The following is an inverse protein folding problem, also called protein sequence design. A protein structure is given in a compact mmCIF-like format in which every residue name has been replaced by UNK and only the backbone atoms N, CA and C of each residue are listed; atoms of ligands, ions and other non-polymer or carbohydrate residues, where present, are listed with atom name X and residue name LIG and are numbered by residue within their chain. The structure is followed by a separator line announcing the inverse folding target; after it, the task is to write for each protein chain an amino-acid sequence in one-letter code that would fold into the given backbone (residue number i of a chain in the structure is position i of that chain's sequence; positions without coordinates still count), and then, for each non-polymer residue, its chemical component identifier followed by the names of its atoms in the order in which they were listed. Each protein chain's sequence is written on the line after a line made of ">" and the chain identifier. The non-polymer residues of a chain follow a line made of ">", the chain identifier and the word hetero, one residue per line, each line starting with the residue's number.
data_IF_514624382527
#
_entry.id   IF_514624382527
#
_cell.length_a   1.000
_cell.length_b   1.000
_cell.length_c   1.000
_cell.angle_alpha   90.00
_cell.angle_beta   90.00
_cell.angle_gamma   90.00
#
_symmetry.space_group_name_H-M   'P 1'
#
loop_
_entity.id
_entity.type
_entity.pdbx_description
1 polymer ?
#
# COMPACT_ATOMS: atom_id res chain seq x y z
N UNK A 1 -21.32 -2.53 -9.17
CA UNK A 1 -20.11 -2.19 -7.67
C UNK A 1 -20.47 -0.97 -7.41
N UNK A 2 -21.18 -1.01 -6.06
CA UNK A 2 -21.33 0.31 -5.26
C UNK A 2 -20.43 1.41 -5.52
N UNK A 3 -20.99 2.67 -5.95
CA UNK A 3 -19.42 3.58 -5.79
C UNK A 3 -19.38 4.05 -4.45
N UNK A 4 -17.70 4.27 -4.89
CA UNK A 4 -17.52 4.31 -3.13
C UNK A 4 -16.92 5.64 -2.99
N UNK A 5 -17.16 6.28 -2.02
CA UNK A 5 -16.97 7.91 -1.64
C UNK A 5 -15.62 8.10 -0.89
N UNK A 6 -14.99 7.08 -0.50
CA UNK A 6 -13.49 7.20 -0.10
C UNK A 6 -12.47 6.53 -0.40
N UNK A 7 -11.54 6.39 -0.43
CA UNK A 7 -10.14 5.11 -0.90
C UNK A 7 -9.09 5.93 0.36
N UNK A 8 -8.47 4.89 0.89
CA UNK A 8 -7.07 4.84 1.81
C UNK A 8 -6.34 4.31 0.79
N UNK A 9 -5.17 4.94 0.17
CA UNK A 9 -4.00 4.09 -0.02
C UNK A 9 -2.97 4.03 0.69
N UNK A 10 -2.18 2.91 0.77
CA UNK A 10 -1.41 2.17 1.78
C UNK A 10 0.03 1.43 0.96
N UNK A 11 1.25 2.00 1.55
CA UNK A 11 2.30 1.41 1.31
C UNK A 11 2.54 -0.25 1.55
N UNK A 12 3.38 -0.89 0.71
CA UNK A 12 3.58 -2.22 0.95
C UNK A 12 4.71 -2.72 2.44
N UNK A 13 4.95 -3.61 2.48
CA UNK A 13 6.20 -3.76 3.52
C UNK A 13 7.19 -4.57 2.62
N UNK A 14 8.14 -4.39 3.24
CA UNK A 14 9.90 -4.91 2.64
C UNK A 14 9.76 -6.59 3.02
N UNK A 15 9.41 -6.81 4.20
CA UNK A 15 9.08 -8.20 4.75
C UNK A 15 7.73 -8.73 4.28
N UNK A 16 7.59 -10.02 4.14
CA UNK A 16 6.53 -10.54 3.64
C UNK A 16 6.51 -12.14 4.04
N UNK A 17 5.65 -12.25 5.33
CA UNK A 17 5.80 -13.50 5.88
C UNK A 17 4.73 -15.10 5.36
N UNK A 18 4.80 -15.80 4.68
CA UNK A 18 4.12 -16.95 4.82
C UNK A 18 4.43 -18.29 5.63
N UNK A 19 3.43 -18.47 6.83
CA UNK A 19 2.86 -19.00 7.89
C UNK A 19 2.51 -20.34 7.10
N UNK A 20 3.03 -21.56 7.78
CA UNK A 20 1.81 -22.85 6.71
C UNK A 20 0.84 -23.11 7.37
N UNK A 21 0.20 -22.55 8.31
CA UNK A 21 -0.80 -21.94 8.75
C UNK A 21 -2.12 -21.16 7.49
N UNK A 22 -2.93 -21.38 7.01
CA UNK A 22 -3.92 -21.02 6.21
C UNK A 22 -4.90 -20.23 6.97
N UNK A 23 -4.99 -18.84 6.27
CA UNK A 23 -5.85 -17.92 7.24
C UNK A 23 -7.25 -18.29 6.72
N UNK A 24 -8.02 -17.82 7.33
CA UNK A 24 -9.44 -17.90 7.35
C UNK A 24 -10.59 -17.09 6.28
N UNK A 25 -9.55 -16.13 5.45
CA UNK A 25 -10.68 -15.42 4.96
C UNK A 25 -10.59 -15.66 3.40
N UNK A 26 -11.44 -15.58 2.61
CA UNK A 26 -11.77 -15.49 1.11
C UNK A 26 -10.88 -14.55 0.80
N UNK A 27 -9.95 -14.90 -0.65
CA UNK A 27 -9.16 -14.17 -1.13
C UNK A 27 -9.79 -13.92 -2.49
N UNK A 28 -8.84 -13.04 -3.37
CA UNK A 28 -8.77 -12.58 -4.60
C UNK A 28 -7.87 -12.47 -5.48
N UNK A 29 -7.87 -12.58 -6.80
CA UNK A 29 -6.40 -12.50 -7.92
C UNK A 29 -6.04 -11.13 -7.64
N UNK A 30 -4.76 -10.70 -7.86
CA UNK A 30 -4.40 -9.36 -8.16
C UNK A 30 -4.81 -8.71 -9.53
N UNK A 31 -4.99 -7.68 -9.38
CA UNK A 31 -5.90 -6.79 -10.34
C UNK A 31 -5.27 -6.61 -11.79
N UNK A 32 -3.39 -7.17 -11.78
CA UNK A 32 -3.28 -6.25 -12.69
C UNK A 32 -2.16 -8.04 -13.13
N UNK A 33 -2.57 -9.00 -13.73
CA UNK A 33 -1.95 -10.27 -13.56
C UNK A 33 -1.13 -10.15 -14.71
N UNK A 34 -0.85 -9.58 -15.80
CA UNK A 34 -0.36 -9.88 -17.28
C UNK A 34 0.73 -8.40 -17.02
N UNK A 35 0.73 -7.35 -16.19
CA UNK A 35 1.85 -6.31 -15.79
C UNK A 35 2.77 -7.21 -15.04
N UNK A 36 1.85 -7.75 -14.24
CA UNK A 36 2.81 -8.31 -13.27
C UNK A 36 3.41 -9.74 -13.98
N UNK A 37 3.15 -10.40 -14.90
CA UNK A 37 4.12 -11.25 -15.60
C UNK A 37 4.97 -10.63 -16.57
N UNK A 38 4.56 -9.28 -16.83
CA UNK A 38 6.11 -8.94 -17.78
C UNK A 38 6.85 -8.66 -16.68
N UNK A 39 6.52 -7.32 -15.38
CA UNK A 39 7.46 -7.33 -14.77
C UNK A 39 8.36 -8.49 -14.28
N UNK A 40 7.89 -9.77 -13.69
CA UNK A 40 8.28 -10.81 -13.43
C UNK A 40 9.11 -11.40 -13.97
N UNK A 41 8.94 -11.17 -15.58
CA UNK A 41 9.59 -11.88 -16.60
C UNK A 41 10.69 -11.02 -16.87
N UNK A 42 11.29 -9.73 -16.53
CA UNK A 42 12.33 -8.83 -16.29
C UNK A 42 13.19 -9.16 -15.12
N UNK A 43 12.90 -10.11 -14.20
CA UNK A 43 13.26 -9.51 -12.92
C UNK A 43 13.87 -11.07 -12.89
N UNK A 44 13.43 -12.03 -13.68
CA UNK A 44 13.86 -13.12 -14.18
C UNK A 44 15.24 -13.33 -14.97
N UNK A 45 15.77 -12.16 -15.80
CA UNK A 45 16.35 -12.24 -16.49
C UNK A 45 17.68 -11.56 -15.53
N UNK A 46 17.56 -11.02 -14.56
CA UNK A 46 18.41 -10.37 -13.67
C UNK A 46 19.07 -11.64 -13.02
N UNK A 47 20.19 -11.53 -12.84
CA UNK A 47 21.42 -12.20 -12.10
C UNK A 47 21.51 -11.92 -10.68
N UNK A 48 21.74 -12.49 -9.84
CA UNK A 48 21.51 -12.24 -7.89
C UNK A 48 22.86 -11.13 -7.69
N UNK A 49 23.68 -10.77 -8.52
CA UNK A 49 24.64 -9.62 -8.28
C UNK A 49 23.84 -8.48 -8.74
N UNK A 50 23.35 -7.91 -9.80
CA UNK A 50 22.39 -7.28 -10.30
C UNK A 50 21.33 -6.81 -9.93
N UNK A 51 20.95 -7.94 -8.99
CA UNK A 51 19.75 -7.87 -8.29
C UNK A 51 20.35 -6.91 -6.87
N UNK A 52 21.60 -7.49 -6.30
CA UNK A 52 22.13 -6.90 -5.01
C UNK A 52 22.33 -5.56 -5.20
N UNK A 53 23.16 -5.45 -6.66
CA UNK A 53 23.37 -3.60 -6.86
C UNK A 53 22.15 -2.79 -6.92
N UNK A 54 21.39 -3.51 -8.34
CA UNK A 54 19.58 -2.47 -7.95
C UNK A 54 19.35 -2.05 -7.03
N UNK A 55 18.82 -3.20 -6.17
CA UNK A 55 18.38 -3.14 -5.19
C UNK A 55 18.82 -2.06 -3.64
N UNK A 56 20.34 -2.43 -3.70
CA UNK A 56 21.13 -1.94 -2.78
C UNK A 56 21.05 -2.89 -1.47
N UNK A 57 21.14 -4.31 -1.52
CA UNK A 57 20.84 -5.25 -0.31
C UNK A 57 22.44 -6.26 -0.93
N UNK A 58 22.41 -6.94 0.50
CA UNK A 58 23.74 -7.89 0.61
C UNK A 58 23.68 -9.06 0.24
N UNK A 59 24.71 -9.73 -0.26
CA UNK A 59 24.44 -11.23 -1.61
C UNK A 59 23.58 -11.97 -0.87
N UNK A 60 23.06 -12.92 0.65
CA UNK A 60 22.55 -13.32 1.01
C UNK A 60 20.96 -12.99 0.74
N UNK A 61 20.62 -11.55 1.04
CA UNK A 61 19.44 -10.89 0.58
C UNK A 61 19.03 -11.45 -1.03
N UNK A 62 19.86 -11.11 -1.69
CA UNK A 62 20.14 -10.82 -3.77
C UNK A 62 19.65 -12.50 -4.25
N UNK A 63 20.22 -13.38 -3.52
CA UNK A 63 20.48 -14.58 -3.79
C UNK A 63 19.19 -14.97 -3.22
N UNK A 64 18.31 -14.66 -1.88
CA UNK A 64 17.09 -15.30 -1.85
C UNK A 64 15.77 -14.20 -2.71
N UNK A 65 16.56 -13.04 -3.04
CA UNK A 65 15.19 -12.27 -4.17
C UNK A 65 15.29 -12.78 -4.95
N UNK A 66 16.36 -13.43 -6.25
CA UNK A 66 16.53 -14.14 -7.21
C UNK A 66 15.88 -15.45 -7.57
N UNK A 67 15.79 -16.17 -5.68
CA UNK A 67 14.81 -17.61 -5.80
C UNK A 67 13.61 -16.91 -5.94
N UNK A 68 12.96 -16.12 -5.43
CA UNK A 68 11.65 -15.91 -5.19
C UNK A 68 10.96 -15.75 -7.09
N UNK A 69 12.34 -14.89 -7.42
CA UNK A 69 11.09 -14.21 -9.23
C UNK A 69 11.36 -15.85 -9.77
N UNK A 70 12.71 -16.83 -9.87
CA UNK A 70 12.62 -17.70 -10.56
C UNK A 70 11.35 -18.80 -10.46
N UNK A 71 11.24 -18.98 -8.95
CA UNK A 71 10.30 -19.79 -8.30
C UNK A 71 8.62 -19.30 -8.48
N UNK A 72 8.75 -17.80 -8.87
CA UNK A 72 7.31 -17.25 -9.00
C UNK A 72 6.51 -17.62 -9.32
N UNK A 73 6.53 -18.43 -10.39
CA UNK A 73 5.09 -18.87 -11.16
C UNK A 73 5.14 -21.22 -10.46
N UNK A 74 6.31 -20.87 -9.85
CA UNK A 74 5.52 -22.78 -9.69
C UNK A 74 4.85 -22.81 -8.67
N UNK A 75 4.24 -24.28 -8.75
CA UNK A 75 2.90 -24.28 -7.61
C UNK A 75 3.29 -24.75 -6.29
N UNK A 76 4.82 -25.06 -5.77
CA UNK A 76 4.99 -24.88 -4.57
C UNK A 76 5.06 -23.46 -3.69
N UNK A 77 5.41 -22.55 -4.81
CA UNK A 77 5.19 -20.64 -4.33
C UNK A 77 4.07 -20.35 -3.63
N UNK A 78 4.62 -20.70 -2.36
CA UNK A 78 3.54 -20.09 -1.19
C UNK A 78 2.41 -18.74 -1.41
N UNK A 79 1.74 -18.34 -1.08
CA UNK A 79 0.38 -17.64 -1.43
C UNK A 79 -0.05 -17.24 0.03
N UNK A 80 -0.66 -15.88 -0.50
CA UNK A 80 -0.86 -15.39 0.83
C UNK A 80 -2.05 -13.89 0.52
N UNK A 81 -2.73 -13.44 1.71
CA UNK A 81 -3.27 -12.34 1.03
C UNK A 81 -2.35 -11.22 1.69
N UNK A 82 -2.62 -10.25 0.77
CA UNK A 82 -1.22 -9.22 1.00
C UNK A 82 -1.58 -8.24 2.26
N UNK A 83 -2.49 -8.43 2.81
CA UNK A 83 -2.76 -7.55 4.03
C UNK A 83 -2.09 -8.87 5.26
N UNK A 84 -2.37 -9.91 4.95
CA UNK A 84 -2.00 -10.25 5.88
C UNK A 84 -0.61 -11.36 5.82
N UNK A 85 -0.02 -11.04 4.62
CA UNK A 85 1.39 -11.03 3.89
C UNK A 85 2.85 -10.26 4.38
N UNK A 86 2.49 -9.12 4.14
CA UNK A 86 3.19 -7.87 4.86
C UNK A 86 2.95 -7.93 5.86
N UNK A 87 4.54 -8.08 6.51
CA UNK A 87 5.01 -7.58 7.42
C UNK A 87 5.68 -6.88 8.11
N UNK A 88 5.07 -6.25 8.80
CA UNK A 88 6.03 -4.45 8.96
C UNK A 88 4.69 -4.05 10.21
N UNK A 89 5.50 -2.74 10.70
CA UNK A 89 5.38 -1.82 11.14
C UNK A 89 3.92 -1.15 11.05
N UNK A 90 3.81 -0.79 10.27
CA UNK A 90 2.16 -0.75 9.59
C UNK A 90 1.31 -1.35 9.39
N UNK A 91 1.46 -2.41 9.23
CA UNK A 91 0.70 -3.86 8.93
C UNK A 91 0.63 -4.31 10.52
N UNK A 92 1.57 -4.04 11.26
CA UNK A 92 1.09 -4.48 13.04
C UNK A 92 -0.23 -3.61 13.64
N UNK A 93 0.08 -1.80 12.81
CA UNK A 93 -0.88 -1.25 13.23
C UNK A 93 -2.17 -1.49 12.55
N UNK A 94 -2.39 -2.39 10.96
CA UNK A 94 -3.04 -2.58 10.86
C UNK A 94 -4.48 -3.95 10.86
N UNK A 95 -3.31 -4.65 11.31
CA UNK A 95 -3.79 -5.62 12.34
C UNK A 95 -5.12 -6.47 11.56
N UNK A 96 -5.10 -6.78 10.44
CA UNK A 96 -6.02 -7.22 9.51
C UNK A 96 -6.24 -8.59 9.81
N UNK A 97 -5.72 -9.57 11.00
CA UNK A 97 -5.69 -10.95 11.32
C UNK A 97 -7.12 -11.08 12.39
N UNK A 98 -7.38 -9.46 12.65
CA UNK A 98 -8.74 -9.74 13.52
C UNK A 98 -10.19 -9.03 12.80
N UNK A 99 -9.99 -9.15 11.97
CA UNK A 99 -10.99 -8.42 10.70
C UNK A 99 -12.23 -9.63 10.89
N UNK A 100 -13.39 -8.88 11.40
CA UNK A 100 -14.67 -9.38 11.23
C UNK A 100 -14.84 -9.69 9.51
N UNK A 101 -15.66 -10.46 9.13
CA UNK A 101 -16.31 -10.46 7.80
C UNK A 101 -16.85 -8.86 6.95
N UNK A 102 -17.10 -8.65 7.79
CA UNK A 102 -17.36 -7.02 7.70
C UNK A 102 -16.75 -6.16 7.20
N UNK A 103 -15.86 -6.18 8.06
CA UNK A 103 -14.35 -5.42 8.14
C UNK A 103 -13.20 -5.82 6.75
N UNK A 104 -13.66 -7.41 6.80
CA UNK A 104 -13.11 -7.89 5.39
C UNK A 104 -13.52 -7.20 4.49
N UNK A 105 -15.16 -7.46 4.16
CA UNK A 105 -15.68 -6.64 3.16
C UNK A 105 -15.60 -5.64 2.56
N UNK A 106 -15.38 -4.43 4.03
CA UNK A 106 -15.12 -2.83 3.78
C UNK A 106 -13.90 -2.71 3.28
N UNK A 107 -12.77 -3.32 3.99
CA UNK A 107 -11.10 -3.23 3.46
C UNK A 107 -11.22 -3.26 1.98
N UNK A 108 -11.60 -4.36 1.96
CA UNK A 108 -11.91 -4.96 -0.25
C UNK A 108 -12.06 -3.80 -0.65
N UNK A 109 -12.87 -3.44 -0.34
CA UNK A 109 -13.32 -2.25 -1.13
C UNK A 109 -13.11 -0.69 -1.17
N UNK A 110 -12.35 -0.13 -0.02
CA UNK A 110 -11.95 1.35 0.32
C UNK A 110 -10.41 1.09 0.42
N UNK A 111 -9.70 0.05 0.62
CA UNK A 111 -8.31 -0.09 1.10
C UNK A 111 -7.63 -0.40 -0.54
N UNK A 112 -6.22 -0.12 -0.41
CA UNK A 112 -5.50 -0.22 -1.97
C UNK A 112 -4.03 0.19 -1.02
N UNK A 113 -3.57 -1.33 -1.32
CA UNK A 113 -1.94 -1.52 -0.97
C UNK A 113 -0.97 -1.09 -2.31
N UNK A 114 -0.38 -0.11 -2.05
CA UNK A 114 0.46 -0.18 -3.34
C UNK A 114 1.67 -0.42 -3.99
N UNK A 115 1.90 -1.00 -4.50
CA UNK A 115 3.08 -2.34 -4.83
C UNK A 115 4.01 -1.94 -6.13
N UNK A 116 5.34 -2.18 -6.19
CA UNK A 116 6.08 -2.12 -7.24
C UNK A 116 6.24 -3.17 -8.29
N UNK A 117 5.59 -4.85 -7.71
CA UNK A 117 5.48 -5.37 -8.48
C UNK A 117 3.87 -5.68 -9.36
N UNK A 118 3.04 -5.56 -7.73
CA UNK A 118 1.59 -5.79 -8.45
C UNK A 118 0.83 -4.23 -8.79
N UNK A 119 1.49 -3.20 -9.16
CA UNK A 119 1.20 -1.84 -8.66
C UNK A 119 0.00 -1.66 -7.90
N UNK A 120 -0.96 -2.34 -7.91
CA UNK A 120 -2.11 -1.94 -6.44
C UNK A 120 -3.03 -3.20 -6.09
N UNK A 121 -2.98 -3.24 -5.33
CA UNK A 121 -3.55 -4.51 -4.49
C UNK A 121 -4.59 -4.05 -3.73
N UNK A 122 -5.76 -4.87 -3.46
CA UNK A 122 -6.84 -4.93 -2.66
C UNK A 122 -6.32 -5.78 -1.28
N UNK A 123 -6.67 -5.79 0.30
CA UNK A 123 -6.47 -6.14 1.02
C UNK A 123 -6.08 -8.04 1.29
N UNK A 124 -6.88 -8.39 0.28
CA UNK A 124 -7.39 -9.63 0.32
C UNK A 124 -6.69 -10.29 -0.87
N UNK A 125 -5.98 -9.76 -1.87
CA UNK A 125 -5.54 -10.27 -3.13
C UNK A 125 -4.41 -10.69 -2.89
N UNK A 126 -4.43 -12.34 -3.41
CA UNK A 126 -3.25 -13.60 -3.48
C UNK A 126 -1.81 -12.98 -3.55
N UNK A 127 -0.57 -12.64 -2.85
CA UNK A 127 0.48 -12.49 -3.36
C UNK A 127 1.25 -13.37 -3.19
N UNK A 128 2.46 -13.46 -3.99
CA UNK A 128 3.61 -14.49 -3.81
C UNK A 128 4.71 -14.10 -2.97
N UNK A 129 5.89 -14.27 -2.83
CA UNK A 129 7.03 -14.08 -2.11
C UNK A 129 8.14 -12.98 -3.24
N UNK A 130 7.91 -12.33 -3.09
CA UNK A 130 8.77 -11.19 -3.43
C UNK A 130 9.52 -9.76 -3.13
N UNK A 131 10.42 -8.84 -3.54
CA UNK A 131 11.03 -7.82 -3.11
C UNK A 131 11.15 -7.33 -4.40
N UNK A 132 10.22 -5.83 -4.24
CA UNK A 132 10.75 -4.49 -5.72
C UNK A 132 9.84 -3.46 -4.73
N UNK A 133 10.74 -2.60 -4.70
CA UNK A 133 10.46 -0.94 -4.38
C UNK A 133 10.09 -0.10 -5.27
N UNK A 134 9.13 0.33 -5.58
CA UNK A 134 8.59 1.28 -6.54
C UNK A 134 10.05 1.93 -7.25
N UNK A 135 10.77 2.33 -6.25
CA UNK A 135 12.00 3.44 -6.55
C UNK A 135 12.99 2.63 -7.54
N UNK A 136 12.57 1.21 -7.56
CA UNK A 136 13.90 0.57 -8.31
C UNK A 136 14.08 0.39 -9.68
N UNK A 137 15.37 0.61 -10.20
CA UNK A 137 15.13 0.51 -11.96
C UNK A 137 15.26 -0.67 -12.48
N UNK A 138 14.59 -1.60 -12.23
CA UNK A 138 13.60 -2.88 -13.05
C UNK A 138 12.56 -2.92 -13.25
N UNK A 139 12.73 -2.37 -14.42
CA UNK A 139 11.23 -1.76 -15.87
C UNK A 139 11.70 -2.53 -16.67
N UNK A 140 10.29 -3.15 -17.66
CA UNK A 140 10.12 -3.47 -18.68
C UNK A 140 10.77 -2.67 -19.75
N UNK A 141 11.46 -3.00 -20.80
CA UNK A 141 11.13 -2.23 -22.57
C UNK A 141 10.41 -0.92 -22.17
N UNK A 142 10.50 0.03 -22.82
CA UNK A 142 9.88 0.97 -23.29
C UNK A 142 9.27 2.05 -22.17
N UNK A 143 9.96 1.48 -20.39
CA UNK A 143 9.82 2.78 -19.68
C UNK A 143 10.68 2.44 -18.98
N UNK A 144 11.43 4.10 -18.11
CA UNK A 144 12.36 4.61 -17.68
C UNK A 144 12.19 3.94 -15.98
N UNK A 145 11.11 4.01 -15.63
CA UNK A 145 10.53 3.85 -14.15
C UNK A 145 9.41 2.86 -13.84
N UNK A 146 9.04 2.56 -12.86
CA UNK A 146 8.30 1.66 -12.43
C UNK A 146 7.32 2.46 -12.06
N UNK A 147 6.94 4.26 -11.99
CA UNK A 147 6.29 5.04 -11.46
C UNK A 147 5.87 4.91 -13.10
N UNK A 148 6.34 5.26 -14.42
CA UNK A 148 5.95 5.20 -15.80
C UNK A 148 5.00 3.77 -16.12
N UNK A 149 5.94 3.16 -15.66
CA UNK A 149 5.41 1.40 -15.94
C UNK A 149 3.57 1.47 -15.26
N UNK A 150 3.65 1.40 -14.27
CA UNK A 150 2.30 1.70 -13.47
C UNK A 150 1.03 2.82 -13.61
N UNK A 151 1.44 4.08 -13.68
CA UNK A 151 0.67 5.12 -13.61
C UNK A 151 -0.02 5.35 -14.56
N UNK A 152 -0.30 4.98 -15.65
CA UNK A 152 -1.83 4.72 -16.19
C UNK A 152 -2.72 3.75 -15.54
N UNK A 153 -2.26 2.65 -15.35
CA UNK A 153 -3.20 0.95 -15.12
C UNK A 153 -3.67 1.63 -13.48
N UNK A 154 -2.76 2.17 -12.85
CA UNK A 154 -3.19 2.89 -11.15
C UNK A 154 -4.45 3.49 -11.35
N UNK A 155 -4.08 4.49 -11.75
CA UNK A 155 -5.09 5.95 -11.71
C UNK A 155 -6.19 5.37 -13.06
N UNK A 156 -6.33 4.86 -13.72
CA UNK A 156 -7.47 3.95 -14.60
C UNK A 156 -8.34 3.37 -13.61
N UNK A 157 -7.25 2.58 -12.81
CA UNK A 157 -8.06 1.98 -12.07
C UNK A 157 -8.49 2.45 -10.55
N UNK A 158 -8.21 3.45 -10.49
CA UNK A 158 -8.53 4.56 -9.06
C UNK A 158 -10.23 5.21 -9.55
N UNK A 159 -10.05 5.65 -10.83
CA UNK A 159 -10.54 6.47 -11.59
C UNK A 159 -12.29 5.97 -11.67
N UNK A 160 -12.12 4.33 -11.63
CA UNK A 160 -13.18 3.67 -11.74
C UNK A 160 -13.71 3.36 -10.87
N UNK A 161 -13.41 3.85 -9.64
CA UNK A 161 -14.09 3.91 -8.28
C UNK A 161 -14.97 4.61 -7.90
N UNK A 162 -14.62 6.03 -8.12
CA UNK A 162 -15.19 7.25 -8.58
C UNK A 162 -16.31 7.35 -9.54
N UNK A 163 -17.75 7.08 -9.31
CA UNK A 163 -18.85 8.00 -10.13
C UNK A 163 -19.75 8.76 -9.53
N UNK A 164 -19.84 9.40 -8.43
CA UNK A 164 -20.19 10.27 -7.78
C UNK A 164 -19.82 11.39 -6.76
N UNK A 165 -20.28 12.30 -6.35
CA UNK A 165 -20.28 13.44 -5.29
C UNK A 165 -19.29 12.29 -4.41
N UNK A 166 -18.50 13.34 -3.54
CA UNK A 166 -17.75 13.04 -2.61
C UNK A 166 -16.55 12.10 -2.69
N UNK A 167 -15.61 12.59 -3.90
CA UNK A 167 -14.69 11.46 -4.07
C UNK A 167 -13.02 11.87 -3.70
N UNK A 168 -12.85 11.09 -2.28
CA UNK A 168 -11.81 11.25 -1.55
C UNK A 168 -11.01 9.76 -1.87
N UNK A 169 -9.48 10.47 -1.37
CA UNK A 169 -8.32 9.72 -1.45
C UNK A 169 -7.93 10.14 0.22
N UNK A 170 -7.75 9.17 0.88
CA UNK A 170 -6.71 9.25 2.26
C UNK A 170 -5.76 8.42 2.37
N UNK A 171 -4.77 9.34 2.17
CA UNK A 171 -3.20 8.86 1.54
C UNK A 171 -2.50 8.62 2.75
N UNK A 172 -2.15 7.04 3.21
CA UNK A 172 -1.17 7.30 4.50
C UNK A 172 -0.14 6.47 3.46
N UNK A 173 -0.01 5.93 2.52
CA UNK A 173 1.43 5.90 1.70
C UNK A 173 2.37 6.79 2.33
N UNK A 174 3.85 6.15 1.91
CA UNK A 174 5.10 7.09 2.23
C UNK A 174 4.77 7.86 0.48
N UNK A 175 5.99 9.01 0.89
CA UNK A 175 5.79 9.58 -0.63
C UNK A 175 6.93 8.80 -1.69
N UNK A 176 7.62 7.68 -1.56
CA UNK A 176 7.62 6.89 -2.63
C UNK A 176 6.63 6.25 -3.11
N UNK A 177 5.48 5.88 -2.25
CA UNK A 177 4.18 4.76 -2.93
C UNK A 177 2.95 6.06 -3.73
N UNK A 178 2.88 6.84 -2.98
CA UNK A 178 2.01 8.27 -3.40
C UNK A 178 2.19 8.56 -4.83
N UNK A 179 3.69 8.46 -5.64
CA UNK A 179 4.12 9.09 -7.06
C UNK A 179 3.45 8.74 -8.08
N UNK A 180 3.04 6.87 -7.45
CA UNK A 180 2.02 6.07 -8.10
C UNK A 180 1.03 6.92 -8.75
N UNK A 181 0.58 7.48 -7.77
CA UNK A 181 -1.15 8.19 -7.76
C UNK A 181 -0.84 9.53 -8.49
N UNK A 182 -1.17 9.87 -9.74
CA UNK A 182 -1.42 11.31 -9.62
C UNK A 182 -2.50 12.40 -9.88
N UNK A 183 -2.75 13.59 -9.20
CA UNK A 183 -4.27 14.10 -9.01
C UNK A 183 -4.62 14.46 -11.10
N UNK A 184 -3.73 14.68 -11.16
CA UNK A 184 -4.04 14.81 -13.50
C UNK A 184 -4.97 14.25 -13.86
N UNK A 185 -4.23 12.56 -13.47
CA UNK A 185 -4.87 11.86 -13.68
C UNK A 185 -5.86 10.65 -13.44
N UNK A 186 -6.72 11.61 -12.24
CA UNK A 186 -8.03 11.47 -11.83
C UNK A 186 -9.18 12.14 -12.21
N UNK A 187 -10.22 11.85 -11.85
CA UNK A 187 -11.54 12.26 -12.13
C UNK A 187 -11.52 13.67 -11.34
N UNK A 188 -12.40 14.72 -12.17
CA UNK A 188 -12.38 16.13 -11.32
C UNK A 188 -13.04 16.16 -10.24
N UNK A 189 -12.77 17.09 -9.55
CA UNK A 189 -13.21 16.53 -8.08
C UNK A 189 -13.05 15.55 -6.68
N UNK A 190 -11.62 14.84 -7.82
CA UNK A 190 -11.02 14.11 -6.50
C UNK A 190 -10.35 14.58 -5.92
N UNK A 191 -10.26 14.59 -4.67
CA UNK A 191 -9.58 15.01 -3.48
C UNK A 191 -8.39 13.95 -2.96
N UNK A 192 -7.25 14.42 -2.76
CA UNK A 192 -6.07 13.61 -1.86
C UNK A 192 -5.57 14.36 -0.99
N UNK A 193 -5.99 13.40 0.22
CA UNK A 193 -5.71 14.40 2.00
C UNK A 193 -4.66 13.36 1.78
N UNK A 194 -3.26 14.14 2.05
CA UNK A 194 -2.51 13.68 3.01
C UNK A 194 -2.24 13.32 4.15
N UNK A 195 -1.82 12.31 5.26
CA UNK A 195 -2.30 12.13 6.42
C UNK A 195 -0.70 12.35 7.00
N UNK A 196 -0.80 13.20 7.83
CA UNK A 196 0.31 13.45 8.19
C UNK A 196 0.19 13.48 10.13
N UNK A 197 1.92 12.61 10.33
CA UNK A 197 1.59 11.91 11.98
C UNK A 197 2.84 12.79 12.33
N UNK A 198 2.56 13.55 13.52
CA UNK A 198 4.18 14.02 14.08
C UNK A 198 3.72 13.97 15.61
N UNK A 199 5.07 14.02 16.14
CA UNK A 199 5.45 14.22 17.60
C UNK A 199 5.86 15.32 18.14
N UNK A 200 5.46 15.71 19.25
CA UNK A 200 6.28 16.72 20.24
C UNK A 200 7.65 16.27 20.69
N UNK A 201 8.51 17.15 20.25
CA UNK A 201 9.67 16.59 20.85
C UNK A 201 10.38 18.11 21.44
N UNK A 202 10.76 18.44 22.37
CA UNK A 202 11.27 19.44 23.08
C UNK A 202 10.11 20.59 22.89
N UNK A 203 9.82 21.40 21.89
CA UNK A 203 9.15 22.53 21.80
C UNK A 203 9.04 22.24 20.17
N UNK A 204 9.47 21.35 19.35
CA UNK A 204 8.83 21.17 18.25
C UNK A 204 7.89 19.99 17.60
N UNK A 205 7.30 20.45 16.34
CA UNK A 205 6.59 18.81 15.89
C UNK A 205 7.73 18.17 15.13
N UNK A 206 7.87 17.06 15.18
CA UNK A 206 8.80 16.23 14.52
C UNK A 206 8.51 14.86 13.45
N UNK A 207 8.67 14.29 12.90
CA UNK A 207 8.11 13.31 12.17
C UNK A 207 9.28 11.93 12.67
N UNK A 208 8.61 11.12 13.66
CA UNK A 208 9.46 10.13 14.18
C UNK A 208 9.36 8.59 13.00
N UNK A 209 9.90 8.31 12.55
CA UNK A 209 10.01 7.13 11.42
C UNK A 209 8.88 6.07 11.99
N UNK A 210 9.42 5.05 13.19
CA UNK A 210 8.94 3.84 13.28
C UNK A 210 7.25 4.32 14.39
N UNK A 211 7.18 5.43 14.79
CA UNK A 211 5.84 5.66 14.75
C UNK A 211 4.67 6.41 13.53
N UNK A 212 5.17 7.09 12.89
CA UNK A 212 4.70 7.36 11.95
C UNK A 212 4.22 6.22 10.67
N UNK A 213 5.12 5.17 10.97
CA UNK A 213 4.79 4.25 10.11
C UNK A 213 3.94 3.25 10.83
N UNK A 214 3.63 2.96 12.17
CA UNK A 214 2.44 2.74 12.66
C UNK A 214 1.45 2.90 12.54
N UNK A 215 1.21 4.50 12.78
CA UNK A 215 0.25 5.31 13.14
C UNK A 215 -0.94 5.29 11.72
N UNK A 216 0.31 4.95 10.57
CA UNK A 216 -0.57 4.95 8.82
C UNK A 216 -1.37 4.02 9.01
N UNK A 217 -0.67 2.47 9.91
CA UNK A 217 -1.75 1.09 9.97
C UNK A 217 -3.28 1.55 10.57
N UNK A 218 -2.79 2.03 11.97
CA UNK A 218 -3.61 2.30 12.68
C UNK A 218 -4.87 3.16 12.21
N UNK A 219 -4.81 4.23 11.10
CA UNK A 219 -5.24 5.19 10.55
C UNK A 219 -6.46 4.36 9.26
N UNK A 220 -5.81 3.63 8.91
CA UNK A 220 -6.21 2.77 8.02
C UNK A 220 -7.20 1.37 8.62
N UNK A 221 -6.42 1.73 10.10
CA UNK A 221 -7.78 0.61 11.26
C UNK A 221 -8.63 1.42 11.54
N UNK A 222 -8.46 2.15 11.74
CA UNK A 222 -9.48 2.97 12.04
C UNK A 222 -10.80 3.23 11.13
N UNK A 223 -10.47 3.15 10.14
CA UNK A 223 -11.70 3.84 9.05
C UNK A 223 -12.05 3.06 8.81
N UNK A 224 -11.63 1.70 8.94
CA UNK A 224 -11.86 0.12 8.26
C UNK A 224 -12.62 -0.34 9.69
N UNK A 225 -12.48 -0.33 10.73
CA UNK A 225 -13.51 -0.86 12.13
C UNK A 225 -14.60 -0.04 12.39
N UNK A 226 -14.23 1.19 12.01
CA UNK A 226 -15.65 2.07 12.07
C UNK A 226 -16.44 2.60 11.12
N UNK A 227 -16.16 1.83 9.78
CA UNK A 227 -16.51 1.91 8.20
C UNK A 227 -16.78 3.04 7.79
N UNK A 228 -15.88 4.13 8.53
CA UNK A 228 -16.18 5.68 7.91
C UNK A 228 -16.48 5.53 6.16
N UNK A 229 -17.70 6.43 5.98
CA UNK A 229 -17.64 6.91 4.28
C UNK A 229 -17.82 8.15 4.35
N UNK A 230 -17.79 9.19 5.14
CA UNK A 230 -17.77 10.64 5.16
C UNK A 230 -16.27 10.41 5.99
N UNK A 231 -15.59 11.45 5.16
CA UNK A 231 -14.14 12.28 5.25
C UNK A 231 -14.21 12.51 6.58
N UNK A 232 -14.81 14.01 6.90
CA UNK A 232 -14.36 14.53 7.79
C UNK A 232 -14.57 13.40 9.65
N UNK A 233 -15.18 12.10 9.46
CA UNK A 233 -14.98 11.43 10.47
C UNK A 233 -13.72 11.12 10.96
N UNK A 234 -12.79 11.13 9.80
CA UNK A 234 -11.61 10.65 9.83
C UNK A 234 -10.95 11.34 11.04
N UNK A 235 -11.25 12.85 11.21
CA UNK A 235 -10.55 13.71 11.79
C UNK A 235 -10.47 13.33 13.59
N UNK A 236 -11.68 12.42 13.82
CA UNK A 236 -11.78 11.78 14.95
C UNK A 236 -10.86 10.70 15.44
N UNK A 237 -9.69 10.15 14.25
CA UNK A 237 -9.04 9.56 14.97
C UNK A 237 -8.04 10.04 16.01
N UNK A 238 -7.71 8.83 16.86
CA UNK A 238 -7.61 9.27 18.53
C UNK A 238 -6.43 8.09 19.20
N UNK A 239 -6.26 6.98 17.95
CA UNK A 239 -5.43 5.91 18.85
C UNK A 239 -3.70 6.44 19.14
N UNK A 240 -3.12 5.82 19.88
CA UNK A 240 -2.13 6.11 20.29
C UNK A 240 -1.62 7.02 20.82
N UNK A 241 -2.74 8.24 21.03
CA UNK A 241 -2.82 9.76 21.55
C UNK A 241 -2.48 10.44 20.32
N UNK A 242 -2.75 10.27 19.29
CA UNK A 242 -2.60 11.28 18.18
C UNK A 242 -4.12 11.87 17.67
N UNK A 243 -4.20 13.48 18.06
CA UNK A 243 -5.11 13.70 17.73
C UNK A 243 -4.90 14.91 16.43
N UNK A 244 -6.13 15.00 15.62
CA UNK A 244 -6.08 15.54 14.77
C UNK A 244 -5.76 17.67 15.07
N UNK A 245 -4.88 18.20 14.36
CA UNK A 245 -4.06 19.35 14.78
C UNK A 245 -5.07 20.46 13.74
N UNK A 246 -5.74 21.13 14.07
CA UNK A 246 -6.38 22.05 12.71
C UNK A 246 -5.47 23.23 12.34
N UNK A 247 -4.25 23.64 13.23
CA UNK A 247 -3.66 24.60 13.24
C UNK A 247 -2.62 24.46 12.69
N UNK A 248 -2.05 22.84 12.15
CA UNK A 248 -1.10 22.63 11.45
C UNK A 248 -1.35 21.97 9.87
N UNK A 249 -2.82 21.67 10.00
CA UNK A 249 -3.40 21.02 8.50
C UNK A 249 -3.96 22.03 7.56
N UNK A 250 -3.98 21.56 6.72
CA UNK A 250 -4.41 22.29 5.61
C UNK A 250 -5.45 21.48 4.66
N UNK A 251 -5.89 21.96 3.49
CA UNK A 251 -7.16 21.50 2.54
C UNK A 251 -7.00 19.97 2.89
N UNK A 252 -5.64 19.80 2.38
CA UNK A 252 -5.30 18.67 1.10
C UNK A 252 -3.93 17.53 2.22
N UNK A 253 -3.85 18.32 3.58
CA UNK A 253 -2.84 18.08 3.99
C UNK A 253 -3.13 18.00 5.83
N UNK A 254 -3.83 16.38 6.32
CA UNK A 254 -4.17 16.94 7.24
C UNK A 254 -3.21 16.39 8.44
N UNK A 255 -2.78 16.78 9.62
CA UNK A 255 -1.59 16.73 10.63
C UNK A 255 -2.22 16.06 11.79
N UNK A 256 -1.74 14.60 12.46
CA UNK A 256 -2.27 14.47 13.27
C UNK A 256 -0.78 14.24 14.55
N UNK A 257 -1.16 14.85 15.92
CA UNK A 257 0.19 15.12 16.56
C UNK A 257 -0.56 14.17 17.97
N UNK A 258 1.06 13.85 18.74
CA UNK A 258 0.58 13.44 20.03
C UNK A 258 2.07 13.65 20.71
#
# INVERSE_FOLDING_TARGET
>A
MEAVTMQILMSPAKLISFPEKKDRFKTTKPLFPDKTKELITVCQQLSEKEIGTIMKINPKMARNVYEQFQTFYFNSTPTRAAALAYNGIAYAGLNAHDFSDDDVAFAQRHLYILSGLYGMLRPFDLIRPYRLEMQRQIVPPGYRTLYEFWQETVNRQLATRFKKEDKTIINVASAEYAKAVQRSALPEGVRIIDIRFLQLEHNDFKQIVVHTKKARGLMARYIIKNRLTNTEDVKGFHYEEYFYNPALSKENEWVFVR
#
